data_IF_272900712552
#
_entry.id   IF_272900712552
#
_cell.length_a   1.000
_cell.length_b   1.000
_cell.length_c   1.000
_cell.angle_alpha   90.00
_cell.angle_beta   90.00
_cell.angle_gamma   90.00
#
_symmetry.space_group_name_H-M   'P 1'
#
loop_
_entity.id
_entity.type
_entity.pdbx_description
1 polymer ?
#
# COMPACT_ATOMS: atom_id res chain seq x y z
N UNK A 1 10.00 15.27 -16.10
CA UNK A 1 9.11 14.89 -16.74
C UNK A 1 8.86 14.04 -18.08
N UNK A 2 9.28 14.37 -18.70
CA UNK A 2 9.72 13.84 -20.23
C UNK A 2 8.67 12.51 -19.78
N UNK A 3 9.33 11.45 -19.06
CA UNK A 3 8.78 10.29 -19.15
C UNK A 3 7.66 9.86 -18.43
N UNK A 4 7.60 11.33 -17.36
CA UNK A 4 6.80 10.78 -16.00
C UNK A 4 5.54 10.66 -16.18
N UNK A 5 4.60 11.28 -17.76
CA UNK A 5 3.69 10.94 -17.70
C UNK A 5 3.21 9.58 -18.74
N UNK A 6 4.10 9.57 -19.26
CA UNK A 6 4.22 8.14 -20.49
C UNK A 6 4.22 6.87 -19.72
N UNK A 7 5.33 6.58 -18.19
CA UNK A 7 5.95 5.71 -18.04
C UNK A 7 5.41 5.38 -16.34
N UNK A 8 5.99 6.41 -15.47
CA UNK A 8 5.79 6.30 -14.15
C UNK A 8 4.15 6.96 -13.48
N UNK A 9 3.22 7.44 -14.61
CA UNK A 9 1.73 7.35 -13.93
C UNK A 9 1.18 6.29 -14.40
N UNK A 10 1.60 5.93 -16.21
CA UNK A 10 1.39 4.43 -16.36
C UNK A 10 1.35 3.61 -15.90
N UNK A 11 2.73 2.88 -15.43
CA UNK A 11 2.67 2.11 -14.50
C UNK A 11 1.99 1.92 -13.11
N UNK A 12 2.16 3.49 -12.63
CA UNK A 12 1.89 3.45 -11.04
C UNK A 12 -0.18 2.81 -11.12
N UNK A 13 -0.47 3.16 -11.93
CA UNK A 13 -2.05 3.32 -12.88
C UNK A 13 -2.37 1.62 -13.01
N UNK A 14 -1.34 1.07 -13.60
CA UNK A 14 -1.76 -0.23 -14.29
C UNK A 14 -1.42 -0.94 -12.64
N UNK A 15 -0.33 -0.95 -12.17
CA UNK A 15 0.13 -1.66 -10.26
C UNK A 15 -1.61 -1.26 -9.42
N UNK A 16 -1.98 -0.28 -9.70
CA UNK A 16 -3.30 -0.01 -8.51
C UNK A 16 -4.26 -0.98 -9.16
N UNK A 17 -4.63 -1.01 -10.79
CA UNK A 17 -5.52 -2.07 -11.74
C UNK A 17 -5.16 -2.90 -11.36
N UNK A 18 -4.27 -3.82 -11.53
CA UNK A 18 -3.97 -5.11 -11.06
C UNK A 18 -4.17 -5.62 -9.23
N UNK A 19 -3.60 -5.24 -8.71
CA UNK A 19 -4.29 -5.28 -7.13
C UNK A 19 -5.42 -4.79 -6.95
N UNK A 20 -6.26 -3.74 -7.34
CA UNK A 20 -7.48 -3.77 -7.12
C UNK A 20 -8.19 -5.02 -8.17
N UNK A 21 -8.36 -5.16 -9.49
CA UNK A 21 -8.25 -6.88 -9.59
C UNK A 21 -8.35 -7.88 -9.28
N UNK A 22 -7.56 -8.05 -7.91
CA UNK A 22 -6.93 -9.49 -7.28
C UNK A 22 -7.10 -9.69 -5.98
N UNK A 23 -8.12 -8.09 -5.39
CA UNK A 23 -8.97 -8.43 -4.22
C UNK A 23 -9.47 -9.56 -3.73
N UNK A 24 -10.23 -9.95 -4.94
CA UNK A 24 -11.52 -11.58 -4.67
C UNK A 24 -10.63 -12.98 -5.18
N UNK A 25 -9.64 -12.78 -5.44
CA UNK A 25 -8.42 -13.55 -6.01
C UNK A 25 -7.44 -14.28 -5.13
N UNK A 26 -7.75 -13.84 -3.88
CA UNK A 26 -6.81 -14.56 -2.70
C UNK A 26 -7.54 -15.55 -2.22
N UNK A 27 -7.52 -16.82 -2.60
CA UNK A 27 -7.89 -17.98 -1.90
C UNK A 27 -7.11 -18.71 -0.51
N UNK A 28 -8.47 -19.06 0.37
CA UNK A 28 -7.54 -19.69 1.36
C UNK A 28 -7.27 -20.77 1.45
N UNK A 29 -7.04 -22.17 2.12
CA UNK A 29 -6.42 -23.30 1.63
C UNK A 29 -7.07 -24.60 2.93
N UNK A 30 -7.07 -25.24 2.62
CA UNK A 30 -8.11 -26.94 3.36
C UNK A 30 -6.39 -27.73 3.48
N UNK A 31 -5.88 -27.89 4.77
CA UNK A 31 -4.81 -28.54 4.84
C UNK A 31 -5.46 -30.25 4.74
N UNK A 32 -4.50 -31.20 4.27
CA UNK A 32 -5.07 -32.55 4.41
C UNK A 32 -5.37 -32.97 6.12
N UNK A 33 -6.52 -33.28 6.81
CA UNK A 33 -6.75 -33.73 8.04
C UNK A 33 -7.23 -34.88 7.92
N UNK A 34 -7.08 -35.89 9.07
CA UNK A 34 -7.73 -36.94 9.89
C UNK A 34 -9.58 -36.86 9.34
N UNK A 35 -10.21 -37.66 8.85
CA UNK A 35 -11.78 -37.72 9.12
C UNK A 35 -12.48 -36.71 10.37
N UNK A 36 -12.16 -36.76 11.40
CA UNK A 36 -12.59 -36.23 12.69
C UNK A 36 -12.02 -34.86 12.56
N UNK A 37 -11.13 -34.24 11.95
CA UNK A 37 -10.87 -32.72 11.77
C UNK A 37 -10.87 -32.06 11.01
N UNK A 38 -10.94 -30.98 10.77
CA UNK A 38 -11.02 -29.98 9.41
C UNK A 38 -9.48 -29.06 9.61
N UNK A 39 -8.62 -29.20 9.33
CA UNK A 39 -7.76 -27.86 9.01
C UNK A 39 -7.67 -26.79 8.07
N UNK A 40 -7.98 -25.53 8.52
CA UNK A 40 -8.40 -24.80 7.48
C UNK A 40 -6.87 -23.36 7.73
N UNK A 41 -6.67 -22.93 6.48
CA UNK A 41 -5.71 -21.97 6.55
C UNK A 41 -6.07 -20.74 5.92
N UNK A 42 -6.43 -19.67 6.80
CA UNK A 42 -7.03 -18.49 6.32
C UNK A 42 -5.65 -17.37 6.14
N UNK A 43 -5.99 -16.32 5.16
CA UNK A 43 -5.14 -15.06 5.35
C UNK A 43 -5.81 -14.13 5.85
N UNK A 44 -5.34 -13.50 6.91
CA UNK A 44 -5.94 -12.17 7.76
C UNK A 44 -5.08 -11.12 7.52
N UNK A 45 -5.50 -9.78 7.06
CA UNK A 45 -4.94 -8.80 7.12
C UNK A 45 -3.98 -8.50 8.31
N UNK A 46 -2.67 -7.80 8.48
CA UNK A 46 -1.61 -7.91 9.47
C UNK A 46 -2.31 -6.50 10.08
N UNK A 47 -3.24 -5.27 9.59
CA UNK A 47 -3.70 -4.47 10.48
C UNK A 47 -3.11 -3.24 9.70
N UNK A 48 -2.81 -2.21 10.76
CA UNK A 48 -2.04 -1.18 10.38
C UNK A 48 -0.63 -1.23 9.32
N UNK A 49 -0.24 -1.02 8.72
CA UNK A 49 1.34 -0.98 8.11
C UNK A 49 1.52 0.02 7.67
N UNK A 50 2.92 0.33 8.13
CA UNK A 50 3.78 1.63 7.71
C UNK A 50 4.69 1.11 6.92
N UNK A 51 4.80 2.13 5.66
CA UNK A 51 5.90 1.90 4.35
C UNK A 51 6.50 2.89 3.81
N UNK A 52 7.72 3.38 4.30
CA UNK A 52 8.87 4.34 4.24
C UNK A 52 9.00 4.17 2.28
N UNK A 53 9.20 5.34 1.34
CA UNK A 53 9.80 5.21 -0.35
C UNK A 53 10.65 5.97 -0.31
N UNK A 54 11.52 6.03 -1.30
CA UNK A 54 13.05 6.21 -1.66
C UNK A 54 12.12 7.61 -2.78
N UNK A 55 12.64 8.35 -2.96
CA UNK A 55 12.60 9.85 -3.96
C UNK A 55 12.74 9.53 -5.68
N UNK A 56 12.96 8.70 -6.26
CA UNK A 56 13.38 8.25 -7.37
C UNK A 56 12.00 7.96 -8.24
N UNK A 57 11.45 7.24 -7.85
CA UNK A 57 10.37 7.03 -8.22
C UNK A 57 9.01 6.83 -7.78
N UNK A 58 9.06 8.51 -6.68
CA UNK A 58 8.04 8.48 -5.93
C UNK A 58 6.40 7.96 -6.06
N UNK A 59 5.89 7.70 -7.26
CA UNK A 59 4.43 7.81 -7.90
C UNK A 59 4.37 6.24 -8.23
N UNK A 60 5.38 5.61 -8.64
CA UNK A 60 5.62 3.90 -9.09
C UNK A 60 5.38 3.50 -7.43
N UNK A 61 6.79 4.02 -6.60
CA UNK A 61 6.91 2.86 -5.31
C UNK A 61 5.66 3.41 -4.82
N UNK A 62 4.91 4.99 -4.42
CA UNK A 62 3.77 4.61 -3.52
C UNK A 62 2.86 3.27 -4.19
N UNK A 63 2.41 3.41 -4.97
CA UNK A 63 1.75 2.28 -6.37
C UNK A 63 2.16 0.67 -5.41
N UNK A 64 3.13 0.74 -5.68
CA UNK A 64 3.68 -1.04 -5.29
C UNK A 64 3.68 -0.91 -3.53
N UNK A 65 3.27 0.09 -2.55
CA UNK A 65 2.95 0.06 -1.33
C UNK A 65 1.29 -0.20 -1.40
N UNK A 66 1.07 1.17 -1.95
CA UNK A 66 -0.67 0.97 -1.53
C UNK A 66 -1.51 0.03 -2.23
N UNK A 67 -1.19 -0.80 -3.96
CA UNK A 67 -2.06 -1.57 -3.94
C UNK A 67 -1.92 -3.40 -3.39
N UNK A 68 -1.11 -3.40 -2.76
CA UNK A 68 -0.81 -4.89 -2.39
C UNK A 68 -1.44 -4.70 -0.52
N UNK A 69 -1.08 -3.53 -0.22
CA UNK A 69 -1.41 -3.34 1.60
C UNK A 69 -2.90 -3.06 1.46
N UNK A 70 -3.52 -2.41 0.38
CA UNK A 70 -4.56 -2.09 0.41
C UNK A 70 -6.06 -3.59 0.16
N UNK A 71 -4.96 -3.98 -0.99
CA UNK A 71 -5.73 -5.38 -1.71
C UNK A 71 -5.65 -6.65 -0.66
N UNK A 72 -4.93 -6.44 0.33
CA UNK A 72 -4.77 -7.66 1.50
C UNK A 72 -5.76 -6.79 2.78
N UNK A 73 -6.36 -5.85 2.85
CA UNK A 73 -7.16 -5.49 3.83
C UNK A 73 -6.78 -4.49 4.84
N UNK A 74 -5.64 -4.31 4.44
CA UNK A 74 -4.46 -3.43 5.79
C UNK A 74 -5.25 -2.00 5.16
N UNK A 75 -4.70 -1.27 6.31
CA UNK A 75 -4.58 0.22 6.57
C UNK A 75 -2.87 0.71 6.16
N UNK A 76 -2.94 1.86 5.36
CA UNK A 76 -1.17 2.27 5.13
C UNK A 76 -1.13 3.82 5.57
N UNK A 77 0.06 3.72 6.56
CA UNK A 77 1.19 4.83 6.60
C UNK A 77 2.01 5.01 6.06
N UNK A 78 1.82 5.92 4.65
CA UNK A 78 3.22 5.63 4.00
C UNK A 78 3.76 7.34 4.04
N UNK A 79 4.90 7.10 4.36
CA UNK A 79 6.18 8.21 4.61
C UNK A 79 6.69 8.32 3.16
N UNK A 80 6.59 9.24 2.26
CA UNK A 80 7.49 9.54 0.96
C UNK A 80 8.57 9.55 1.55
N UNK A 81 9.99 10.39 0.93
CA UNK A 81 11.33 10.63 0.64
C UNK A 81 10.84 12.23 1.13
N UNK A 82 11.09 13.31 1.80
CA UNK A 82 11.40 14.65 1.80
C UNK A 82 11.76 15.11 0.73
N UNK A 83 12.38 14.53 -0.33
CA UNK A 83 12.94 14.97 -1.51
C UNK A 83 11.62 14.92 -2.49
N UNK A 84 10.06 13.85 -2.65
CA UNK A 84 9.91 14.15 -3.36
C UNK A 84 8.19 13.74 -2.56
N UNK A 85 7.73 14.65 -1.54
CA UNK A 85 6.43 14.19 -1.30
C UNK A 85 5.54 14.47 -1.64
N UNK A 86 4.80 15.44 -2.72
CA UNK A 86 4.17 16.14 -3.16
C UNK A 86 3.28 15.04 -3.84
N UNK A 87 3.87 13.98 -4.67
CA UNK A 87 3.13 13.25 -5.12
C UNK A 87 2.20 12.09 -4.22
N UNK A 88 2.63 11.76 -3.74
CA UNK A 88 2.18 10.64 -2.20
C UNK A 88 1.22 11.88 -1.78
N UNK A 89 1.34 13.62 -1.88
CA UNK A 89 0.16 13.87 -1.17
C UNK A 89 -1.29 13.88 -1.85
N UNK A 90 -1.01 14.16 -3.37
CA UNK A 90 -1.83 14.05 -4.21
C UNK A 90 -2.65 12.87 -4.46
N UNK A 91 -1.73 11.52 -4.30
CA UNK A 91 -2.25 10.33 -4.65
C UNK A 91 -3.49 10.23 -3.24
N UNK A 92 -3.25 10.35 -2.09
CA UNK A 92 -3.97 10.65 -0.83
C UNK A 92 -5.06 11.13 -1.26
N UNK A 93 -5.08 12.62 -1.36
CA UNK A 93 -6.54 13.15 -2.18
C UNK A 93 -7.12 12.39 -2.87
N UNK A 94 -6.52 12.19 -3.97
CA UNK A 94 -7.44 10.96 -4.92
C UNK A 94 -7.46 9.88 -4.29
N UNK A 95 -6.99 8.98 -3.69
CA UNK A 95 -8.15 7.62 -3.24
C UNK A 95 -8.86 8.55 -2.19
N UNK A 96 -9.32 9.55 -1.66
CA UNK A 96 -10.25 10.28 -1.02
C UNK A 96 -11.71 10.52 -1.78
N UNK A 97 -10.91 11.05 -3.07
CA UNK A 97 -12.17 11.18 -4.04
C UNK A 97 -12.87 9.81 -4.85
N UNK A 98 -11.44 8.78 -4.64
CA UNK A 98 -12.37 7.16 -5.39
C UNK A 98 -12.90 6.53 -4.45
N UNK A 99 -13.09 6.99 -3.27
CA UNK A 99 -13.97 6.66 -2.16
C UNK A 99 -13.13 5.55 -1.12
N UNK A 100 -11.93 5.52 -0.69
CA UNK A 100 -11.14 5.23 0.18
C UNK A 100 -11.83 5.74 1.59
N UNK A 101 -11.98 4.78 2.44
CA UNK A 101 -12.46 5.37 3.86
C UNK A 101 -11.52 6.36 4.25
N UNK A 102 -11.55 7.34 5.12
CA UNK A 102 -11.02 8.07 5.71
C UNK A 102 -9.94 7.57 7.22
N UNK A 103 -9.11 7.66 6.95
CA UNK A 103 -7.46 6.61 7.88
C UNK A 103 -7.27 5.72 7.13
N UNK A 104 -7.94 5.23 5.91
CA UNK A 104 -7.17 3.81 5.45
C UNK A 104 -6.16 3.87 4.78
N UNK A 105 -5.74 5.23 4.40
CA UNK A 105 -4.64 5.25 3.75
C UNK A 105 -4.25 6.94 4.08
N UNK A 106 -3.00 6.55 4.83
CA UNK A 106 -2.85 8.06 5.29
C UNK A 106 -0.90 8.39 4.88
N UNK A 107 -0.99 9.53 4.53
CA UNK A 107 0.66 9.96 3.82
C UNK A 107 1.31 11.07 4.92
N UNK A 108 2.43 10.35 5.68
CA UNK A 108 3.55 11.59 6.59
C UNK A 108 4.36 11.77 5.80
N UNK A 109 4.28 13.14 5.46
CA UNK A 109 6.41 13.67 4.95
C UNK A 109 6.72 13.93 6.30
N UNK A 110 7.94 13.44 6.34
CA UNK A 110 8.68 14.06 7.49
C UNK A 110 10.16 13.33 7.14
N UNK A 111 11.36 13.89 7.63
CA UNK A 111 12.70 13.91 7.75
C UNK A 111 12.86 11.88 8.17
N UNK A 112 13.86 10.99 7.71
CA UNK A 112 14.31 10.11 7.96
C UNK A 112 14.31 9.37 9.44
N UNK A 113 15.32 10.52 10.30
CA UNK A 113 15.37 10.26 11.84
C UNK A 113 14.57 11.12 12.39
N UNK A 114 13.69 11.87 12.04
CA UNK A 114 11.63 12.10 12.56
C UNK A 114 11.31 10.99 12.49
N UNK A 115 10.46 11.46 11.47
CA UNK A 115 9.17 10.52 11.02
C UNK A 115 9.79 8.96 10.66
N UNK A 116 10.30 8.77 9.82
CA UNK A 116 10.64 7.48 9.46
C UNK A 116 11.35 6.72 10.69
N UNK A 117 12.21 7.09 11.88
CA UNK A 117 12.49 6.18 13.13
C UNK A 117 11.13 6.47 14.33
N UNK A 118 10.25 7.36 14.27
CA UNK A 118 9.22 7.49 14.94
C UNK A 118 8.16 5.95 14.17
N UNK A 119 7.86 6.11 13.11
CA UNK A 119 7.43 4.79 12.61
C UNK A 119 7.99 3.24 12.41
N UNK A 120 9.38 3.38 12.66
CA UNK A 120 9.92 2.16 12.46
C UNK A 120 10.00 1.32 14.14
N UNK A 121 9.90 2.46 15.11
CA UNK A 121 9.77 1.86 16.77
C UNK A 121 8.43 2.36 16.92
N UNK A 122 7.37 2.16 16.39
CA UNK A 122 6.50 2.23 16.92
C UNK A 122 5.62 0.62 17.33
N UNK A 123 5.44 0.49 18.43
CA UNK A 123 4.91 -0.45 19.07
C UNK A 123 2.88 -0.82 18.79
#
# INVERSE_FOLDING_TARGET
IRYSRSVDVQLAQNCIRWYGEAIDKLYDQVAPSPEDSLALITREPVGVVAAIIPWNYPMLMAAWKIGPALAAGNSLVLKPSEKAPLTSLRLAELALEAGVPSGVFNVLPGFGDEAGRALGLHM
#
